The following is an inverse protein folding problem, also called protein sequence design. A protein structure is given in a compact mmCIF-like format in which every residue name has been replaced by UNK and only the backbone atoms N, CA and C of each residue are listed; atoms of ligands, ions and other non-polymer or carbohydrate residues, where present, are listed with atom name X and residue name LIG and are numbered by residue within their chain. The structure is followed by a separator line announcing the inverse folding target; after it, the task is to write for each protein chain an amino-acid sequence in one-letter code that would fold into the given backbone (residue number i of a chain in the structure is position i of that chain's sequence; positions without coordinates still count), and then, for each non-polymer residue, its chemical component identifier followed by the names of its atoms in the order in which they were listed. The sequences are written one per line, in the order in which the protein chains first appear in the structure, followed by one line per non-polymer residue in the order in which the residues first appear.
data_IF_685358199719
#
_entry.id   IF_685358199719
#
_cell.length_a   1.000
_cell.length_b   1.000
_cell.length_c   1.000
_cell.angle_alpha   90.00
_cell.angle_beta   90.00
_cell.angle_gamma   90.00
#
_symmetry.space_group_name_H-M   'P 1'
#
loop_
_entity.id
_entity.type
_entity.pdbx_description
1 polymer ?
#
# COMPACT_ATOMS: atom_id res chain seq x y z
N UNK A 1 -0.61 20.75 -1.95
CA UNK A 1 0.26 21.00 -2.60
C UNK A 1 -0.78 22.46 -3.76
N UNK A 2 -1.69 21.85 -3.72
CA UNK A 2 -2.53 22.79 -5.13
C UNK A 2 -2.17 22.32 -6.16
N UNK A 3 -2.34 23.30 -7.16
CA UNK A 3 -2.32 23.49 -8.68
C UNK A 3 -1.68 24.55 -8.99
N UNK A 4 -0.60 23.94 -9.92
CA UNK A 4 0.15 25.10 -10.46
C UNK A 4 0.85 25.56 -9.37
N UNK A 5 1.42 25.41 -8.43
CA UNK A 5 2.32 25.93 -7.13
C UNK A 5 3.99 26.28 -7.81
N UNK A 6 4.20 27.50 -7.63
CA UNK A 6 4.90 28.39 -8.52
C UNK A 6 6.71 27.66 -8.18
N UNK A 7 6.98 27.11 -6.48
CA UNK A 7 8.06 26.26 -6.68
C UNK A 7 8.44 25.38 -7.46
N UNK A 8 6.88 24.61 -7.37
CA UNK A 8 7.14 23.45 -8.11
C UNK A 8 7.14 23.36 -9.72
N UNK A 9 6.92 24.37 -10.36
CA UNK A 9 6.19 24.31 -11.89
C UNK A 9 8.32 25.07 -11.79
N UNK A 10 9.11 25.65 -11.20
CA UNK A 10 10.45 26.27 -11.34
C UNK A 10 11.22 25.20 -11.19
N UNK A 11 11.30 23.97 -10.52
CA UNK A 11 11.93 22.86 -9.95
C UNK A 11 11.51 22.05 -11.47
N UNK A 12 10.28 21.69 -12.13
CA UNK A 12 9.97 21.12 -13.49
C UNK A 12 11.12 21.93 -14.38
N UNK A 13 10.34 22.95 -14.70
CA UNK A 13 11.32 23.91 -15.71
C UNK A 13 13.16 23.56 -15.38
N UNK A 14 13.59 23.54 -14.41
CA UNK A 14 15.02 23.32 -14.17
C UNK A 14 15.15 22.14 -14.40
N UNK A 15 14.39 21.00 -14.28
CA UNK A 15 14.68 19.97 -14.21
C UNK A 15 15.21 19.32 -16.09
N UNK A 16 13.81 20.15 -16.54
CA UNK A 16 13.81 19.31 -18.37
C UNK A 16 14.97 20.55 -18.98
N UNK A 17 15.37 21.30 -18.36
CA UNK A 17 16.57 22.15 -19.28
C UNK A 17 17.68 21.63 -18.94
N UNK A 18 17.83 20.17 -17.86
CA UNK A 18 19.52 19.82 -17.61
C UNK A 18 19.14 18.44 -18.30
N UNK A 19 17.87 17.63 -18.28
CA UNK A 19 17.46 16.14 -18.76
C UNK A 19 16.33 16.13 -18.67
N UNK A 20 15.29 14.92 -19.09
CA UNK A 20 14.37 15.02 -18.76
C UNK A 20 14.00 13.62 -18.54
N UNK A 21 14.68 12.65 -18.90
CA UNK A 21 14.85 11.28 -18.70
C UNK A 21 16.30 10.30 -18.95
N UNK A 22 16.47 9.63 -17.68
CA UNK A 22 17.43 8.83 -17.98
C UNK A 22 17.33 6.92 -17.18
N UNK A 23 17.67 5.88 -17.53
CA UNK A 23 16.72 4.82 -16.93
C UNK A 23 17.98 4.73 -15.62
N UNK A 24 17.64 4.61 -14.77
CA UNK A 24 17.87 4.81 -13.44
C UNK A 24 18.57 3.82 -12.97
N UNK A 25 18.35 2.54 -13.62
CA UNK A 25 19.30 1.30 -13.15
C UNK A 25 20.42 1.38 -14.23
N UNK A 26 20.54 2.07 -15.38
CA UNK A 26 21.48 2.04 -15.65
C UNK A 26 22.55 3.33 -15.82
N UNK A 27 21.75 4.62 -15.61
CA UNK A 27 22.76 5.56 -14.98
C UNK A 27 22.00 6.52 -13.85
N UNK A 28 22.61 6.07 -12.63
CA UNK A 28 21.78 7.00 -11.67
C UNK A 28 21.57 8.32 -11.81
N UNK A 29 21.00 9.35 -11.48
CA UNK A 29 20.77 10.87 -11.66
C UNK A 29 20.81 11.26 -9.92
N UNK A 30 21.32 12.37 -9.57
CA UNK A 30 21.38 13.29 -8.41
C UNK A 30 19.78 13.90 -8.26
N UNK A 31 19.04 13.51 -8.98
CA UNK A 31 17.94 14.18 -8.70
C UNK A 31 16.99 13.01 -7.89
N UNK A 32 17.44 12.14 -8.44
CA UNK A 32 16.59 10.72 -8.15
C UNK A 32 17.19 10.15 -6.91
N UNK A 33 18.35 10.16 -6.24
CA UNK A 33 19.08 9.68 -5.57
C UNK A 33 18.65 10.48 -4.10
N UNK A 34 18.50 11.77 -4.24
CA UNK A 34 18.32 12.80 -2.80
C UNK A 34 17.14 12.72 -2.91
N UNK A 35 16.11 12.15 -3.59
CA UNK A 35 14.64 11.82 -3.47
C UNK A 35 14.40 10.51 -2.87
N UNK A 36 15.63 9.88 -3.33
CA UNK A 36 15.27 8.63 -2.06
C UNK A 36 15.65 8.58 -0.76
N UNK A 37 16.83 9.33 -0.96
CA UNK A 37 17.79 9.59 0.58
C UNK A 37 16.38 10.51 1.46
N UNK A 38 16.28 11.24 1.32
CA UNK A 38 14.86 12.48 1.26
C UNK A 38 13.97 10.91 2.04
N UNK A 39 12.71 10.38 1.02
CA UNK A 39 11.72 9.33 1.56
C UNK A 39 12.43 8.69 2.49
N UNK A 40 13.55 7.97 2.49
CA UNK A 40 14.13 7.13 3.62
C UNK A 40 14.40 8.10 4.61
N UNK A 41 14.57 9.15 5.14
CA UNK A 41 15.12 9.75 6.16
C UNK A 41 13.80 10.16 6.86
N UNK A 42 12.46 10.64 6.17
CA UNK A 42 10.96 10.70 6.18
C UNK A 42 9.89 9.58 6.37
N UNK A 43 10.50 8.51 5.86
CA UNK A 43 9.61 7.30 6.69
C UNK A 43 9.87 6.56 8.02
N UNK A 44 8.42 6.62 8.54
CA UNK A 44 8.85 5.89 10.25
C UNK A 44 9.41 4.56 10.49
N UNK A 45 10.14 4.41 11.45
CA UNK A 45 10.51 3.21 12.32
C UNK A 45 11.94 3.36 12.06
N UNK A 46 12.74 2.73 13.30
CA UNK A 46 14.13 2.75 13.11
C UNK A 46 14.95 2.05 12.11
N UNK A 47 14.09 1.28 11.30
CA UNK A 47 15.04 0.07 10.58
C UNK A 47 15.35 1.16 9.37
N UNK A 48 16.75 0.84 8.77
CA UNK A 48 16.72 1.06 7.75
C UNK A 48 16.04 0.98 6.23
N UNK A 49 15.82 1.85 5.48
CA UNK A 49 14.82 1.97 4.49
C UNK A 49 15.72 2.72 3.23
N UNK A 50 14.91 1.60 2.13
CA UNK A 50 15.24 1.71 0.63
C UNK A 50 13.90 2.74 0.26
N UNK A 51 14.51 2.84 -1.40
CA UNK A 51 13.42 3.50 -2.12
C UNK A 51 13.24 2.90 -3.70
N UNK A 52 12.53 2.56 -3.76
CA UNK A 52 11.62 2.05 -4.92
C UNK A 52 10.84 2.98 -6.12
N UNK A 53 11.32 3.74 -7.52
CA UNK A 53 10.34 4.60 -7.97
C UNK A 53 9.80 3.88 -9.03
N UNK A 54 8.83 4.21 -9.48
CA UNK A 54 7.67 3.43 -10.23
C UNK A 54 7.15 4.23 -10.70
N UNK A 55 6.22 4.57 -12.12
CA UNK A 55 5.38 5.43 -12.68
C UNK A 55 3.99 5.95 -12.36
N UNK A 56 3.36 4.69 -11.72
CA UNK A 56 1.95 4.56 -11.06
C UNK A 56 1.75 3.82 -9.79
N UNK A 57 0.61 3.98 -9.11
CA UNK A 57 0.52 3.58 -7.30
C UNK A 57 -0.23 2.19 -8.22
N UNK A 58 -0.42 1.51 -9.09
CA UNK A 58 -0.76 0.13 -9.44
C UNK A 58 0.54 -0.68 -9.09
N UNK A 59 1.49 0.28 -9.95
CA UNK A 59 2.38 -0.64 -10.13
C UNK A 59 3.34 -0.89 -9.16
N UNK A 60 3.22 0.36 -7.90
CA UNK A 60 3.99 0.42 -6.62
C UNK A 60 3.51 -1.37 -5.51
N UNK A 61 2.42 -0.98 -5.86
CA UNK A 61 1.40 -2.42 -5.31
C UNK A 61 1.72 -3.40 -5.42
N UNK A 62 2.06 -3.79 -7.65
CA UNK A 62 2.27 -4.93 -7.76
C UNK A 62 3.87 -5.28 -7.36
N UNK A 63 4.93 -4.33 -7.33
CA UNK A 63 5.94 -4.26 -6.75
C UNK A 63 5.88 -4.91 -5.02
N UNK A 64 5.18 -4.37 -4.09
CA UNK A 64 5.01 -4.61 -2.70
C UNK A 64 4.60 -5.65 -3.04
N UNK A 65 3.87 -6.61 -3.67
CA UNK A 65 3.43 -7.50 -3.31
C UNK A 65 4.44 -8.85 -3.89
N UNK A 66 5.10 -8.39 -4.92
CA UNK A 66 6.05 -9.13 -5.16
C UNK A 66 7.44 -9.44 -4.60
N UNK A 67 7.57 -8.06 -3.75
CA UNK A 67 8.79 -8.31 -2.94
C UNK A 67 8.75 -8.83 -1.68
N UNK A 68 7.44 -8.69 -1.25
CA UNK A 68 6.97 -9.57 0.16
C UNK A 68 6.70 -10.92 -0.49
N UNK A 69 5.99 -11.47 -1.74
CA UNK A 69 6.55 -13.37 -2.11
C UNK A 69 7.69 -13.58 -2.41
N UNK A 70 8.61 -12.92 -2.87
CA UNK A 70 9.99 -13.00 -3.04
C UNK A 70 11.08 -13.21 -1.54
N UNK A 71 10.88 -11.95 -0.94
CA UNK A 71 11.13 -11.62 0.70
C UNK A 71 10.81 -13.10 1.54
N UNK A 72 9.52 -13.47 1.73
CA UNK A 72 9.02 -14.73 2.78
C UNK A 72 8.88 -15.73 2.26
N UNK A 73 8.91 -16.16 0.59
CA UNK A 73 8.74 -17.62 -0.15
C UNK A 73 6.87 -17.88 0.54
N UNK A 74 6.68 -17.31 0.19
CA UNK A 74 5.13 -16.96 0.29
C UNK A 74 4.06 -16.51 -0.57
N UNK A 75 2.74 -17.17 -1.02
CA UNK A 75 2.38 -16.76 -1.74
C UNK A 75 0.89 -15.44 -1.10
N UNK A 76 0.39 -16.09 -0.56
CA UNK A 76 -1.23 -15.38 -0.11
C UNK A 76 -1.21 -13.97 0.73
N UNK A 77 -2.23 -13.30 0.39
CA UNK A 77 -2.49 -11.78 0.72
C UNK A 77 -3.56 -11.56 1.47
N UNK A 78 -3.14 -11.06 2.20
CA UNK A 78 -4.72 -10.28 2.66
C UNK A 78 -4.95 -8.90 2.54
N UNK A 79 -6.05 -8.31 2.12
CA UNK A 79 -6.68 -7.29 2.16
C UNK A 79 -7.78 -6.92 2.37
N UNK A 80 -8.45 -5.40 2.51
CA UNK A 80 -9.56 -5.04 3.28
C UNK A 80 -10.99 -4.80 2.47
N UNK A 81 -11.92 -5.63 2.59
CA UNK A 81 -12.97 -4.78 1.55
C UNK A 81 -13.06 -3.23 2.19
N UNK A 82 -13.70 -3.14 0.60
CA UNK A 82 -13.46 -1.39 0.74
C UNK A 82 -12.40 -0.88 0.19
N UNK A 83 -11.48 -1.18 0.10
CA UNK A 83 -9.97 -1.07 0.34
C UNK A 83 -9.88 -0.47 -1.50
N UNK A 84 -9.39 0.01 -2.25
CA UNK A 84 -8.41 0.19 -3.44
C UNK A 84 -7.38 0.26 -3.64
N UNK A 85 -6.47 -0.61 -4.53
CA UNK A 85 -4.94 -0.70 -4.92
C UNK A 85 -4.61 -0.37 -6.06
N UNK A 86 -5.10 -0.63 -7.02
CA UNK A 86 -5.36 0.13 -8.46
C UNK A 86 -5.95 -1.13 -9.45
N UNK A 87 -5.74 -0.80 -10.93
CA UNK A 87 -6.47 -1.57 -12.10
C UNK A 87 -5.79 -2.67 -12.55
N UNK A 88 -4.30 -2.90 -12.32
CA UNK A 88 -3.86 -4.35 -12.91
C UNK A 88 -4.43 -5.53 -12.48
N UNK A 89 -4.24 -6.20 -12.75
CA UNK A 89 -4.89 -7.68 -12.50
C UNK A 89 -4.62 -7.97 -10.70
N UNK A 90 -3.29 -8.16 -10.19
CA UNK A 90 -3.19 -7.83 -8.96
C UNK A 90 -3.49 -6.84 -8.00
N UNK A 91 -3.63 -5.58 -8.33
CA UNK A 91 -4.14 -4.44 -7.68
C UNK A 91 -5.82 -4.65 -7.55
N UNK A 92 -6.38 -5.11 -9.08
CA UNK A 92 -7.66 -5.48 -8.84
C UNK A 92 -7.99 -6.56 -7.92
N UNK A 93 -6.98 -7.75 -7.67
CA UNK A 93 -7.16 -8.75 -6.71
C UNK A 93 -7.29 -8.38 -5.67
N UNK A 94 -6.99 -7.37 -5.08
CA UNK A 94 -6.68 -7.20 -3.94
C UNK A 94 -7.63 -5.45 -3.80
N UNK A 95 -8.27 -4.92 -4.68
CA UNK A 95 -9.16 -4.07 -4.53
C UNK A 95 -10.55 -4.79 -4.15
N UNK A 96 -11.17 -4.46 -2.55
CA UNK A 96 -12.17 -4.85 -1.96
C UNK A 96 -13.44 -4.48 -2.53
N UNK A 97 -13.56 -4.11 -3.53
CA UNK A 97 -14.92 -4.00 -4.29
C UNK A 97 -15.01 -4.30 -5.69
N UNK A 98 -16.33 -4.94 -6.09
CA UNK A 98 -16.38 -5.56 -7.37
C UNK A 98 -17.02 -4.73 -8.10
N UNK A 99 -17.85 -4.16 -7.79
CA UNK A 99 -18.31 -2.70 -8.95
C UNK A 99 -17.63 -1.38 -8.17
N UNK A 100 -17.24 -0.41 -9.19
CA UNK A 100 -16.99 -0.63 -10.43
C UNK A 100 -15.67 -1.78 -11.35
N UNK A 101 -14.89 -1.78 -10.36
CA UNK A 101 -13.50 -2.58 -10.50
C UNK A 101 -13.51 -3.43 -11.00
N UNK A 102 -14.10 -4.53 -10.52
CA UNK A 102 -13.48 -5.72 -10.89
C UNK A 102 -14.24 -6.64 -11.56
N UNK A 103 -15.67 -5.98 -12.03
CA UNK A 103 -16.92 -6.75 -12.81
C UNK A 103 -16.21 -7.23 -14.20
N UNK A 104 -16.51 -8.55 -14.68
CA UNK A 104 -16.26 -8.34 -16.17
C UNK A 104 -14.86 -8.49 -16.60
N UNK A 105 -14.20 -8.26 -15.82
CA UNK A 105 -12.21 -8.60 -15.90
C UNK A 105 -11.41 -9.97 -15.31
N UNK A 106 -12.01 -10.93 -14.77
CA UNK A 106 -11.79 -11.66 -14.35
C UNK A 106 -10.96 -12.81 -15.64
N UNK A 107 -10.22 -13.70 -14.79
CA UNK A 107 -9.93 -14.13 -14.19
C UNK A 107 -8.76 -13.48 -13.08
N UNK A 108 -8.78 -13.29 -11.91
CA UNK A 108 -7.58 -12.48 -10.80
C UNK A 108 -6.76 -13.38 -10.76
N UNK A 109 -5.41 -13.21 -9.71
CA UNK A 109 -4.26 -13.50 -9.61
C UNK A 109 -5.12 -14.62 -7.69
N UNK A 110 -4.89 -16.08 -8.20
CA UNK A 110 -5.21 -16.94 -6.44
C UNK A 110 -4.86 -16.45 -5.37
N UNK A 111 -4.77 -16.80 -4.25
CA UNK A 111 -4.30 -16.29 -3.30
C UNK A 111 -4.35 -15.27 -2.25
N UNK A 112 -5.52 -14.25 -2.53
CA UNK A 112 -5.97 -13.04 -2.34
C UNK A 112 -7.22 -13.30 -1.56
N UNK A 113 -6.91 -12.73 -0.27
CA UNK A 113 -8.06 -12.89 0.95
C UNK A 113 -8.60 -11.86 1.40
N UNK A 114 -9.73 -11.68 1.52
CA UNK A 114 -10.36 -10.27 2.27
C UNK A 114 -11.15 -10.13 3.67
N UNK A 115 -10.73 -9.20 4.48
CA UNK A 115 -11.01 -9.34 5.65
C UNK A 115 -12.46 -8.15 5.51
N UNK A 116 -12.78 -7.93 6.86
CA UNK A 116 -13.83 -6.10 6.56
C UNK A 116 -12.67 -5.61 7.06
N UNK A 117 -12.70 -4.53 6.71
CA UNK A 117 -12.82 -3.20 7.36
C UNK A 117 -13.21 -2.38 8.39
N UNK A 118 -12.21 -1.83 9.74
CA UNK A 118 -13.31 -1.50 10.62
C UNK A 118 -14.42 -0.57 10.36
N UNK A 119 -15.14 -0.22 10.27
CA UNK A 119 -15.84 1.09 10.41
C UNK A 119 -17.32 0.79 11.16
N UNK A 120 -17.32 1.52 12.18
CA UNK A 120 -18.36 1.43 13.25
C UNK A 120 -19.36 2.14 12.93
N UNK A 121 -19.05 3.30 11.88
CA UNK A 121 -20.33 3.50 11.58
C UNK A 121 -21.57 2.47 10.72
N UNK A 122 -20.58 1.85 10.09
CA UNK A 122 -21.64 0.27 9.43
C UNK A 122 -21.65 -0.85 10.53
N UNK A 123 -21.28 -0.72 11.53
CA UNK A 123 -21.46 -1.92 12.43
C UNK A 123 -20.09 -2.67 12.48
N UNK A 124 -19.17 -2.33 12.16
CA UNK A 124 -18.04 -3.14 11.86
C UNK A 124 -17.21 -2.85 12.97
N UNK A 125 -16.95 -3.23 14.39
CA UNK A 125 -15.40 -3.02 14.86
C UNK A 125 -14.15 -3.34 14.61
N UNK A 126 -13.38 -3.11 15.29
CA UNK A 126 -12.32 -3.50 15.39
C UNK A 126 -12.21 -5.16 15.42
N UNK A 127 -12.39 -5.08 16.70
CA UNK A 127 -12.68 -6.80 17.35
C UNK A 127 -12.93 -7.68 15.66
N UNK A 128 -14.35 -7.41 15.45
CA UNK A 128 -14.52 -8.07 14.17
C UNK A 128 -13.93 -8.34 13.34
N UNK A 129 -12.75 -7.29 12.87
CA UNK A 129 -12.41 -7.60 11.94
C UNK A 129 -10.81 -8.25 12.09
N UNK A 130 -10.40 -8.47 13.65
CA UNK A 130 -9.34 -9.00 13.77
C UNK A 130 -10.05 -10.26 13.99
N UNK A 131 -11.18 -11.08 14.63
CA UNK A 131 -11.96 -12.21 14.19
C UNK A 131 -12.09 -12.84 13.03
N UNK A 132 -11.92 -12.03 12.10
CA UNK A 132 -12.18 -12.38 10.71
C UNK A 132 -10.78 -12.60 9.78
N UNK A 133 -9.73 -12.42 10.62
CA UNK A 133 -8.37 -12.56 9.97
C UNK A 133 -8.07 -13.71 10.83
N UNK A 134 -8.44 -13.74 12.23
CA UNK A 134 -8.35 -15.54 12.75
C UNK A 134 -9.26 -16.49 12.04
N UNK A 135 -10.33 -16.12 11.54
CA UNK A 135 -11.14 -17.13 10.44
C UNK A 135 -10.28 -17.42 9.33
N UNK A 136 -9.62 -16.55 8.62
CA UNK A 136 -8.75 -17.00 7.62
C UNK A 136 -8.05 -17.35 7.67
N UNK A 137 -7.30 -17.20 9.19
CA UNK A 137 -6.41 -18.52 9.07
C UNK A 137 -6.54 -19.76 9.59
N UNK A 138 -7.74 -20.01 9.69
CA UNK A 138 -8.29 -21.38 10.58
C UNK A 138 -8.72 -22.13 9.22
N UNK A 139 -9.25 -21.21 8.59
CA UNK A 139 -9.89 -21.99 7.40
C UNK A 139 -9.67 -21.91 5.67
N UNK A 140 -9.07 -20.98 5.65
CA UNK A 140 -8.48 -20.13 4.39
C UNK A 140 -7.57 -20.47 3.53
N UNK A 141 -6.81 -20.01 4.66
CA UNK A 141 -5.11 -19.84 4.67
C UNK A 141 -4.52 -19.71 5.60
N UNK A 142 -3.33 -20.75 6.28
CA UNK A 142 -2.57 -20.61 7.00
C UNK A 142 -1.54 -19.68 6.97
N UNK A 143 -1.26 -18.71 8.47
CA UNK A 143 -0.59 -17.83 8.75
C UNK A 143 0.87 -17.40 7.91
N UNK A 144 1.35 -19.16 8.03
CA UNK A 144 2.87 -19.24 7.71
C UNK A 144 2.98 -19.46 5.79
N UNK A 145 1.68 -19.11 5.22
CA UNK A 145 1.76 -19.20 3.70
C UNK A 145 1.77 -18.12 3.35
N UNK A 146 1.11 -16.84 4.20
CA UNK A 146 0.64 -15.37 3.83
C UNK A 146 1.74 -14.78 3.73
N UNK A 147 2.13 -14.12 2.81
CA UNK A 147 3.31 -12.90 2.58
C UNK A 147 3.04 -11.57 3.03
N UNK A 148 2.26 -11.39 2.56
CA UNK A 148 1.40 -9.28 3.12
C UNK A 148 0.30 -9.66 3.91
N UNK A 149 -0.08 -8.26 4.51
CA UNK A 149 -1.49 -7.81 4.49
C UNK A 149 -1.27 -6.20 4.25
N UNK A 150 -2.48 -5.68 2.95
CA UNK A 150 -2.10 -4.67 2.75
C UNK A 150 -3.43 -4.24 3.26
N UNK A 151 -3.08 -2.93 3.53
CA UNK A 151 -4.34 -1.89 3.92
C UNK A 151 -4.07 0.25 3.71
N UNK A 152 -4.89 0.60 3.27
CA UNK A 152 -4.73 2.07 3.29
C UNK A 152 -4.88 2.37 5.06
N UNK A 153 -4.37 3.34 5.17
CA UNK A 153 -4.70 3.79 6.93
C UNK A 153 -5.73 4.88 7.23
N UNK A 154 -5.94 5.36 5.98
CA UNK A 154 -7.29 5.92 5.24
C UNK A 154 -8.17 5.33 3.80
N UNK A 155 -8.74 4.64 4.03
CA UNK A 155 -9.45 4.03 2.96
C UNK A 155 -10.48 5.08 2.01
N UNK A 156 -9.69 5.38 0.83
CA UNK A 156 -9.87 6.22 0.04
C UNK A 156 -11.01 6.01 -0.83
N UNK A 157 -11.30 5.57 -1.45
CA UNK A 157 -12.64 5.03 -2.52
C UNK A 157 -13.14 4.37 -1.77
N UNK A 158 -13.37 3.64 -0.52
CA UNK A 158 -14.35 2.90 0.21
C UNK A 158 -15.03 3.88 1.04
N UNK A 159 -14.48 5.27 0.89
CA UNK A 159 -15.33 6.33 2.06
C UNK A 159 -14.66 7.27 2.89
N UNK A 160 -13.45 7.83 2.69
CA UNK A 160 -12.87 8.38 3.70
C UNK A 160 -13.05 7.64 5.08
N UNK A 161 -12.53 6.54 5.02
CA UNK A 161 -12.85 5.63 6.79
C UNK A 161 -11.30 5.90 7.13
N UNK A 162 -11.21 6.34 8.58
CA UNK A 162 -9.73 5.95 9.15
C UNK A 162 -9.46 4.83 9.86
N UNK A 163 -8.84 4.30 9.83
CA UNK A 163 -8.24 3.36 10.38
C UNK A 163 -8.05 3.32 11.95
N UNK A 164 -8.72 2.96 12.83
CA UNK A 164 -8.55 3.03 14.18
C UNK A 164 -7.21 2.30 14.41
N UNK A 165 -6.00 3.82 15.17
CA UNK A 165 -4.83 3.03 15.97
C UNK A 165 -4.39 1.91 16.35
N UNK A 166 -5.43 1.26 17.11
CA UNK A 166 -5.57 0.51 17.52
C UNK A 166 -5.57 -0.66 16.76
N UNK A 167 -6.41 -0.79 15.45
CA UNK A 167 -6.28 -1.61 14.47
C UNK A 167 -4.66 -1.92 14.28
N UNK A 168 -4.36 -0.87 13.85
CA UNK A 168 -3.05 -1.11 13.28
C UNK A 168 -2.22 -1.32 13.88
N UNK A 169 -1.97 -1.27 14.92
CA UNK A 169 -0.85 -1.96 16.29
C UNK A 169 -1.16 -3.02 16.30
N UNK A 170 -2.54 -3.64 15.78
CA UNK A 170 -2.79 -5.12 16.07
C UNK A 170 -2.44 -5.60 14.85
N UNK A 171 -2.46 -4.90 13.62
CA UNK A 171 -2.01 -5.71 12.78
C UNK A 171 -0.78 -6.22 12.67
N UNK A 172 0.32 -4.45 13.08
CA UNK A 172 1.76 -4.95 13.37
C UNK A 172 2.43 -5.82 14.20
N UNK A 173 1.62 -6.13 15.26
CA UNK A 173 1.35 -7.10 16.00
C UNK A 173 1.77 -8.51 15.32
N UNK A 174 0.16 -9.09 14.78
CA UNK A 174 -0.13 -10.01 14.39
C UNK A 174 0.74 -10.35 12.81
N UNK A 175 1.30 -8.92 12.54
CA UNK A 175 2.43 -9.44 11.69
C UNK A 175 3.96 -9.76 11.52
N UNK A 176 3.87 -8.92 13.07
CA UNK A 176 5.31 -9.47 13.89
C UNK A 176 5.60 -10.75 14.05
N UNK A 177 4.44 -11.10 14.94
CA UNK A 177 3.83 -12.84 15.47
C UNK A 177 4.39 -14.01 14.68
N UNK A 178 4.12 -13.66 13.10
CA UNK A 178 3.89 -14.50 11.69
C UNK A 178 4.64 -14.54 10.60
N UNK A 179 5.52 -12.93 10.49
CA UNK A 179 6.49 -13.05 10.01
C UNK A 179 5.90 -12.44 8.59
N UNK A 180 4.54 -11.99 8.80
CA UNK A 180 3.96 -11.17 7.66
C UNK A 180 4.29 -9.74 7.24
N UNK A 181 4.82 -9.34 6.09
CA UNK A 181 5.28 -8.21 5.52
C UNK A 181 3.52 -7.23 5.73
N UNK A 182 3.76 -6.08 6.89
CA UNK A 182 2.57 -5.23 6.62
C UNK A 182 2.94 -3.98 5.51
N UNK A 183 1.97 -3.96 4.60
CA UNK A 183 2.26 -2.96 3.38
C UNK A 183 1.02 -1.86 3.41
N UNK A 184 1.54 -0.51 3.69
CA UNK A 184 0.50 0.40 3.70
C UNK A 184 0.36 1.26 3.09
N UNK A 185 -0.56 1.25 2.66
CA UNK A 185 -0.99 1.45 1.15
C UNK A 185 -1.01 3.77 1.37
N UNK A 186 -0.10 4.09 1.14
CA UNK A 186 -0.50 4.69 1.37
C UNK A 186 -0.47 6.40 0.18
N UNK A 187 -0.79 5.65 -0.89
CA UNK A 187 -0.98 6.56 -2.66
C UNK A 187 -1.73 7.83 -2.36
N UNK A 188 -2.82 7.95 -1.84
CA UNK A 188 -3.67 8.87 -1.48
C UNK A 188 -3.59 9.41 0.01
N UNK A 189 -3.08 9.08 0.72
CA UNK A 189 -2.78 9.75 2.02
C UNK A 189 -1.43 10.41 2.40
N UNK A 190 -0.42 10.20 1.91
CA UNK A 190 1.06 10.31 1.87
C UNK A 190 1.03 11.99 1.58
N UNK A 191 2.13 12.00 1.92
CA UNK A 191 2.96 13.58 1.54
C UNK A 191 1.76 14.66 1.99
N UNK A 192 1.50 14.75 2.96
CA UNK A 192 0.97 15.43 4.00
C UNK A 192 -0.42 15.67 3.44
N UNK A 193 -1.45 14.91 2.53
CA UNK A 193 -2.64 14.65 2.82
C UNK A 193 -3.52 15.09 3.90
N UNK A 194 -2.93 14.23 5.01
CA UNK A 194 -3.81 13.76 6.22
C UNK A 194 -3.35 14.71 7.58
N UNK A 195 -2.25 16.11 7.10
CA UNK A 195 -1.42 16.96 8.28
C UNK A 195 0.03 16.39 8.19
N UNK A 196 0.32 14.68 8.43
CA UNK A 196 1.79 14.89 8.43
C UNK A 196 2.02 14.01 7.41
N UNK A 197 3.62 13.70 7.24
CA UNK A 197 4.31 13.44 5.89
C UNK A 197 3.31 12.09 5.16
N UNK A 198 3.10 11.13 6.45
CA UNK A 198 2.78 9.76 6.58
C UNK A 198 1.40 9.89 7.28
N UNK A 199 0.52 8.99 6.88
CA UNK A 199 -0.95 8.80 7.71
C UNK A 199 -0.83 8.48 9.69
#
# INVERSE_FOLDING_TARGET
TGHLHPKVQAAVAQQLDAFSHTCLMVTPYGVAVELAEKLNRLAPGPTPKKAIFVTTGAEAVENCIKIARAHTGRAGVIAFGGGFHGRTFMAMALTGKVAPYKAGFGPFPAEVYHAPFPIAYHGVSVQDSLDALEHIFKYDIEPARVAAIIIEPVMGEGGFYIAPPEFLQALRKLCDQHGIVLVVDEIQTGFARTGKMFA
#
